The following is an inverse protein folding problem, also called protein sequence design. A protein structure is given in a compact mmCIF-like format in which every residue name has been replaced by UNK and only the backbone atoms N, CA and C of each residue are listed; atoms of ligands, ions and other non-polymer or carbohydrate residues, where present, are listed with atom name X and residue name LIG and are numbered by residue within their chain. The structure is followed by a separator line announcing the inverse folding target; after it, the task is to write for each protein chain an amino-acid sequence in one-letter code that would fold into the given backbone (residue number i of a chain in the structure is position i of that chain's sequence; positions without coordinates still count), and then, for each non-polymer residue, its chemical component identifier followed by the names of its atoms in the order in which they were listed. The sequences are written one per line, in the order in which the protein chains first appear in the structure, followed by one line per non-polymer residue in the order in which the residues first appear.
data_IF_947786866000
#
_entry.id   IF_947786866000
#
_cell.length_a   1.000
_cell.length_b   1.000
_cell.length_c   1.000
_cell.angle_alpha   90.00
_cell.angle_beta   90.00
_cell.angle_gamma   90.00
#
_symmetry.space_group_name_H-M   'P 1'
#
loop_
_entity.id
_entity.type
_entity.pdbx_description
1 polymer ?
#
# COMPACT_ATOMS: atom_id res chain seq x y z
N UNK A 1 -17.14 -27.59 -19.72
CA UNK A 1 -16.50 -26.18 -19.70
C UNK A 1 -15.96 -26.07 -18.64
N UNK A 2 -14.76 -26.12 -18.08
CA UNK A 2 -13.59 -25.85 -17.46
C UNK A 2 -13.79 -24.40 -16.72
N UNK A 3 -13.96 -23.48 -15.65
CA UNK A 3 -13.67 -22.49 -15.24
C UNK A 3 -12.31 -22.38 -15.49
N UNK A 4 -12.20 -21.06 -16.15
CA UNK A 4 -10.91 -20.34 -16.51
C UNK A 4 -10.53 -19.62 -15.04
N UNK A 5 -10.21 -20.05 -14.04
CA UNK A 5 -9.32 -19.65 -12.55
C UNK A 5 -8.35 -18.41 -13.53
N UNK A 6 -8.82 -17.11 -13.48
CA UNK A 6 -7.94 -16.10 -13.53
C UNK A 6 -6.77 -15.44 -12.18
N UNK A 7 -5.96 -16.18 -12.02
CA UNK A 7 -5.12 -15.95 -11.05
C UNK A 7 -4.50 -14.32 -10.78
N UNK A 8 -4.71 -13.72 -10.21
CA UNK A 8 -4.31 -12.14 -10.32
C UNK A 8 -3.35 -12.18 -9.53
N UNK A 9 -1.80 -11.65 -9.89
CA UNK A 9 -0.62 -11.78 -8.74
C UNK A 9 -0.78 -9.80 -8.40
N UNK A 10 -1.30 -9.86 -7.67
CA UNK A 10 -1.51 -8.21 -7.25
C UNK A 10 0.23 -7.96 -6.20
N UNK A 11 1.15 -6.96 -7.19
CA UNK A 11 2.55 -6.56 -6.41
C UNK A 11 1.87 -5.72 -4.83
N UNK A 12 2.81 -6.60 -3.84
CA UNK A 12 2.42 -5.18 -2.67
C UNK A 12 3.80 -5.10 -2.84
N UNK A 13 3.67 -3.35 -2.21
CA UNK A 13 4.74 -2.50 -1.51
C UNK A 13 4.71 -2.76 -0.23
N UNK A 14 5.87 -3.48 0.90
CA UNK A 14 6.06 -3.60 1.90
C UNK A 14 6.74 -2.55 2.11
N UNK A 15 6.11 -1.80 3.43
CA UNK A 15 7.45 -0.87 4.24
C UNK A 15 8.18 -1.20 4.97
N UNK A 16 9.59 -0.96 5.16
CA UNK A 16 10.29 -1.71 5.83
C UNK A 16 9.93 -1.64 7.90
N UNK A 17 9.84 -2.22 8.35
CA UNK A 17 9.54 -2.76 9.42
C UNK A 17 10.00 -1.91 10.41
N UNK A 18 10.68 -1.01 10.56
CA UNK A 18 11.43 -0.23 11.55
C UNK A 18 10.54 1.31 10.91
N UNK A 19 10.19 1.87 9.63
CA UNK A 19 9.21 2.65 8.68
C UNK A 19 7.54 2.75 9.55
N UNK A 20 7.63 1.21 9.62
CA UNK A 20 6.10 0.68 9.96
C UNK A 20 5.95 1.05 11.49
N UNK A 21 6.92 0.33 12.53
CA UNK A 21 6.63 0.84 13.68
C UNK A 21 7.01 2.20 14.24
N UNK A 22 7.61 2.97 13.43
CA UNK A 22 8.13 4.14 13.99
C UNK A 22 7.28 5.18 13.16
N UNK A 23 7.26 5.32 12.19
CA UNK A 23 6.78 6.66 11.19
C UNK A 23 4.92 6.16 11.12
N UNK A 24 4.44 4.71 10.71
CA UNK A 24 3.45 4.41 10.58
C UNK A 24 2.55 4.08 11.78
N UNK A 25 3.33 4.01 13.04
CA UNK A 25 2.50 3.71 14.69
C UNK A 25 1.06 4.16 14.40
N UNK A 26 0.47 2.97 14.70
CA UNK A 26 -0.95 3.19 14.61
C UNK A 26 -1.95 2.76 13.20
N UNK A 27 -3.14 2.31 13.43
CA UNK A 27 -4.14 1.80 12.47
C UNK A 27 -4.54 2.91 11.25
N UNK A 28 -3.51 3.69 10.85
CA UNK A 28 -3.66 4.67 9.58
C UNK A 28 -4.53 4.02 8.38
N UNK A 29 -5.37 4.31 7.57
CA UNK A 29 -6.01 3.65 6.69
C UNK A 29 -5.64 4.12 5.39
N UNK A 30 -4.89 4.73 5.53
CA UNK A 30 -4.49 6.08 3.90
C UNK A 30 -3.05 6.66 4.51
N UNK A 31 -2.07 7.06 3.36
CA UNK A 31 -1.23 7.74 3.47
C UNK A 31 -1.33 8.73 1.85
N UNK A 32 -0.86 9.97 2.08
CA UNK A 32 -0.58 10.34 0.65
C UNK A 32 1.03 10.60 0.35
N UNK A 33 0.43 10.01 -1.23
CA UNK A 33 2.51 10.17 -1.78
C UNK A 33 1.94 11.63 -2.40
N UNK A 34 3.28 12.05 -2.54
CA UNK A 34 3.62 13.57 -3.10
C UNK A 34 4.32 13.48 -4.55
N UNK A 35 4.18 13.42 -5.37
CA UNK A 35 5.03 13.84 -6.96
C UNK A 35 5.99 14.87 -6.60
N UNK A 36 7.42 14.55 -6.25
CA UNK A 36 8.02 15.97 -6.33
C UNK A 36 8.50 17.00 -7.36
N UNK A 37 7.93 16.03 -8.76
CA UNK A 37 8.17 17.03 -9.61
C UNK A 37 7.05 17.54 -10.24
N UNK A 38 6.16 17.33 -10.47
CA UNK A 38 4.19 17.88 -10.42
C UNK A 38 3.77 18.55 -8.91
N UNK A 39 3.76 18.08 -7.73
CA UNK A 39 3.57 18.19 -6.73
C UNK A 39 1.66 17.35 -6.33
N UNK A 40 1.90 16.66 -7.52
CA UNK A 40 0.69 16.05 -7.17
C UNK A 40 0.58 14.98 -5.84
N UNK A 41 -0.80 15.04 -5.69
CA UNK A 41 -1.21 14.22 -4.40
C UNK A 41 -2.12 13.36 -4.95
N UNK A 42 -1.26 12.00 -4.52
CA UNK A 42 -1.69 10.39 -4.69
C UNK A 42 -2.54 9.87 -2.80
N UNK A 43 -3.71 10.03 -2.93
CA UNK A 43 -4.25 9.35 -1.42
C UNK A 43 -4.53 7.45 -1.72
N UNK A 44 -3.48 6.98 -1.26
CA UNK A 44 -3.21 5.35 -1.70
C UNK A 44 -4.22 4.92 0.27
N UNK A 45 -4.37 3.79 -0.50
CA UNK A 45 -4.67 3.08 1.13
C UNK A 45 -3.65 2.29 1.35
N UNK A 46 -3.44 1.82 2.95
CA UNK A 46 -2.76 1.70 3.88
C UNK A 46 -3.55 0.28 4.42
N UNK A 47 -2.67 -0.63 4.36
CA UNK A 47 -3.05 -2.07 4.83
C UNK A 47 -2.12 -2.49 5.48
N UNK A 48 -2.71 -2.47 7.22
CA UNK A 48 -2.12 -3.09 8.15
C UNK A 48 -2.44 -4.56 8.03
N UNK A 49 -0.66 -5.24 8.38
CA UNK A 49 -1.20 -7.17 8.44
C UNK A 49 -1.96 -7.49 9.22
N UNK A 50 -2.84 -8.79 8.85
CA UNK A 50 -3.61 -8.79 10.21
C UNK A 50 -2.57 -9.91 11.91
N UNK A 51 -1.37 -10.17 11.18
CA UNK A 51 -0.51 -10.95 11.89
C UNK A 51 0.57 -10.26 12.20
N UNK A 52 0.63 -9.44 11.93
CA UNK A 52 1.78 -8.56 12.35
C UNK A 52 1.41 -6.95 12.71
N UNK A 53 0.82 -6.78 13.51
CA UNK A 53 -0.12 -5.24 13.71
C UNK A 53 0.99 -3.91 13.15
N UNK A 54 1.99 -4.12 13.24
CA UNK A 54 3.18 -3.05 13.01
C UNK A 54 3.48 -3.34 11.67
N UNK A 55 2.83 -4.22 10.69
CA UNK A 55 3.51 -4.32 9.02
C UNK A 55 2.76 -3.63 8.21
N UNK A 56 2.95 -2.63 8.00
CA UNK A 56 2.27 -1.79 6.54
C UNK A 56 2.79 -2.03 5.01
N UNK A 57 1.63 -1.84 4.35
CA UNK A 57 1.80 -2.29 3.26
C UNK A 57 1.32 -1.20 2.04
N UNK A 58 1.46 -1.02 1.22
CA UNK A 58 0.39 -0.11 0.23
C UNK A 58 -0.52 -0.72 -0.39
N UNK A 59 -1.91 -0.53 -0.16
CA UNK A 59 -3.10 -0.60 -0.75
C UNK A 59 -3.55 0.10 -1.80
N UNK A 60 -5.14 -0.16 -2.24
CA UNK A 60 -5.46 0.64 -3.80
C UNK A 60 -5.29 1.53 -3.40
N UNK A 61 -5.15 2.44 -5.03
CA UNK A 61 -5.08 3.65 -5.45
C UNK A 61 -3.48 4.06 -5.12
N UNK A 62 -2.50 2.95 -4.98
CA UNK A 62 -1.30 3.06 -5.29
C UNK A 62 -0.60 3.66 -6.45
N UNK A 63 -1.39 2.65 -7.95
CA UNK A 63 -0.99 2.26 -9.13
C UNK A 63 -1.22 3.32 -10.22
N UNK A 64 -2.37 4.73 -9.29
CA UNK A 64 -2.29 5.69 -10.16
C UNK A 64 -0.60 6.80 -9.88
N UNK A 65 0.45 6.44 -8.76
CA UNK A 65 1.09 6.94 -8.68
C UNK A 65 2.72 6.60 -9.91
N UNK A 66 2.48 5.57 -10.05
CA UNK A 66 3.23 4.73 -10.79
C UNK A 66 3.02 4.96 -12.25
N UNK A 67 1.89 5.55 -13.00
CA UNK A 67 1.27 5.93 -14.09
C UNK A 67 1.88 7.14 -14.71
#
# INVERSE_FOLDING_TARGET
MLPLFYKLYVTIFPFPNEVSRTIMKGKRKTITLIDDQTQRQYNCHLITADRASYENYLGGQWFNFCR
#
